data_IF_833983413313
#
_entry.id   IF_833983413313
#
_cell.length_a   1.000
_cell.length_b   1.000
_cell.length_c   1.000
_cell.angle_alpha   90.00
_cell.angle_beta   90.00
_cell.angle_gamma   90.00
#
_symmetry.space_group_name_H-M   'P 1'
#
loop_
_entity.id
_entity.type
_entity.pdbx_description
1 polymer ?
#
# COMPACT_ATOMS: atom_id res chain seq x y z
N UNK A 1 16.44 -26.15 -53.23
CA UNK A 1 17.07 -26.55 -51.93
C UNK A 1 17.43 -24.81 -51.46
N UNK A 2 17.94 -23.85 -52.04
CA UNK A 2 18.09 -22.63 -51.65
C UNK A 2 17.03 -21.95 -51.30
N UNK A 3 15.63 -22.38 -51.57
CA UNK A 3 14.33 -21.74 -51.03
C UNK A 3 13.62 -21.87 -49.34
N UNK A 4 14.43 -22.74 -49.12
CA UNK A 4 13.91 -23.35 -47.44
C UNK A 4 14.90 -22.99 -46.75
N UNK A 5 16.48 -22.67 -47.03
CA UNK A 5 17.03 -21.67 -46.26
C UNK A 5 16.54 -20.60 -45.60
N UNK A 6 16.25 -20.26 -46.91
CA UNK A 6 15.70 -18.33 -46.56
C UNK A 6 14.43 -18.15 -45.84
N UNK A 7 13.93 -19.02 -45.66
CA UNK A 7 12.49 -19.32 -45.26
C UNK A 7 12.85 -19.76 -43.69
N UNK A 8 13.60 -20.66 -43.43
CA UNK A 8 14.30 -21.02 -42.12
C UNK A 8 14.85 -19.86 -41.47
N UNK A 9 16.00 -18.63 -41.98
CA UNK A 9 16.22 -17.64 -41.74
C UNK A 9 15.24 -16.42 -40.96
N UNK A 10 14.17 -16.36 -42.18
CA UNK A 10 13.00 -15.45 -41.47
C UNK A 10 12.18 -15.77 -40.17
N UNK A 11 11.99 -17.07 -39.79
CA UNK A 11 11.62 -17.19 -38.88
C UNK A 11 12.31 -17.21 -37.55
N UNK A 12 13.28 -17.32 -37.50
CA UNK A 12 14.77 -17.58 -36.82
C UNK A 12 14.71 -16.16 -36.34
N UNK A 13 15.18 -14.88 -37.25
CA UNK A 13 14.57 -13.58 -37.10
C UNK A 13 13.43 -13.09 -36.55
N UNK A 14 12.34 -13.60 -36.83
CA UNK A 14 10.86 -13.22 -36.03
C UNK A 14 11.27 -13.35 -34.44
N UNK A 15 12.14 -14.44 -33.97
CA UNK A 15 11.66 -14.74 -32.73
C UNK A 15 12.28 -14.15 -31.76
N UNK A 16 14.08 -13.47 -32.44
CA UNK A 16 14.56 -12.95 -31.90
C UNK A 16 14.30 -11.36 -31.57
N UNK A 17 13.34 -11.07 -32.17
CA UNK A 17 12.73 -9.50 -32.14
C UNK A 17 11.99 -9.21 -30.75
N UNK A 18 11.31 -10.27 -30.07
CA UNK A 18 10.58 -10.60 -28.86
C UNK A 18 11.22 -10.56 -27.91
N UNK A 19 12.75 -11.11 -27.92
CA UNK A 19 13.67 -11.14 -26.60
C UNK A 19 13.70 -9.45 -25.96
N UNK A 20 13.11 -8.37 -26.15
CA UNK A 20 14.33 -7.68 -25.64
C UNK A 20 12.92 -6.59 -24.70
N UNK A 21 12.19 -7.08 -23.59
CA UNK A 21 12.59 -5.93 -22.57
C UNK A 21 12.47 -7.16 -21.43
N UNK A 22 14.02 -7.36 -20.78
CA UNK A 22 13.92 -8.30 -19.77
C UNK A 22 14.18 -7.02 -18.52
N UNK A 23 12.50 -6.47 -18.13
CA UNK A 23 12.95 -5.56 -17.03
C UNK A 23 13.38 -6.36 -15.89
N UNK A 24 14.33 -6.22 -15.20
CA UNK A 24 14.99 -6.91 -14.56
C UNK A 24 14.32 -5.76 -13.04
N UNK A 25 13.40 -6.55 -12.11
CA UNK A 25 12.73 -6.43 -11.13
C UNK A 25 14.07 -6.04 -9.87
N UNK A 26 14.31 -5.60 -9.36
CA UNK A 26 15.20 -5.67 -8.39
C UNK A 26 14.79 -5.36 -6.98
N UNK A 27 14.44 -6.80 -5.93
CA UNK A 27 13.61 -6.84 -4.89
C UNK A 27 14.55 -6.27 -3.66
N UNK A 28 15.10 -5.49 -3.27
CA UNK A 28 15.53 -5.01 -2.05
C UNK A 28 14.97 -5.51 -0.73
N UNK A 29 15.42 -6.67 -0.09
CA UNK A 29 14.57 -6.87 0.75
C UNK A 29 15.27 -6.39 2.21
N UNK A 30 14.65 -5.19 2.44
CA UNK A 30 14.75 -4.39 3.86
C UNK A 30 13.85 -5.03 4.54
N UNK A 31 13.38 -5.46 5.76
CA UNK A 31 12.26 -5.21 6.73
C UNK A 31 11.42 -4.56 6.16
N UNK A 32 10.07 -4.36 6.05
CA UNK A 32 9.31 -3.18 5.87
C UNK A 32 9.13 -2.42 4.69
N UNK A 33 10.40 -2.84 3.59
CA UNK A 33 10.00 -2.04 2.85
C UNK A 33 9.97 -2.50 1.28
N UNK A 34 9.17 -1.81 0.45
CA UNK A 34 8.69 -2.42 -0.73
C UNK A 34 8.86 -2.04 -1.65
N UNK A 35 9.79 -2.03 -2.69
CA UNK A 35 9.99 -1.16 -3.91
C UNK A 35 9.91 -1.79 -4.90
N UNK A 36 9.25 -1.00 -6.18
CA UNK A 36 8.76 -1.15 -7.19
C UNK A 36 9.47 -0.27 -8.56
N UNK A 37 10.15 -1.26 -9.68
CA UNK A 37 10.87 -0.33 -10.83
C UNK A 37 10.38 -0.52 -11.92
N UNK A 38 9.70 0.36 -12.81
CA UNK A 38 8.78 0.21 -14.15
C UNK A 38 8.93 1.57 -14.23
N UNK A 39 7.84 2.22 -14.87
CA UNK A 39 8.01 3.70 -15.53
C UNK A 39 8.37 4.90 -14.85
N UNK A 40 8.94 4.55 -13.68
CA UNK A 40 9.20 5.12 -12.28
C UNK A 40 9.39 4.34 -11.28
N UNK A 41 10.15 5.27 -10.31
CA UNK A 41 10.31 4.12 -8.90
C UNK A 41 9.46 4.44 -7.58
N UNK A 42 8.50 3.10 -7.03
CA UNK A 42 7.63 3.33 -5.82
C UNK A 42 8.67 2.94 -4.68
N UNK A 43 8.46 3.57 -3.73
CA UNK A 43 8.84 3.11 -2.72
C UNK A 43 8.12 3.20 -1.74
N UNK A 44 7.41 2.43 -0.58
CA UNK A 44 6.93 2.07 0.53
C UNK A 44 7.20 1.67 1.36
N UNK A 45 7.82 2.66 2.52
CA UNK A 45 7.96 2.30 4.25
C UNK A 45 7.10 2.67 5.20
N UNK A 46 7.14 1.92 5.89
CA UNK A 46 6.60 2.56 7.31
C UNK A 46 6.79 3.99 7.28
N UNK A 47 5.48 5.16 7.49
CA UNK A 47 5.80 6.71 7.64
C UNK A 47 6.73 7.21 5.94
N UNK A 48 6.71 6.59 4.97
CA UNK A 48 6.98 7.11 4.05
C UNK A 48 6.46 6.38 2.56
N UNK A 49 6.00 7.49 1.53
CA UNK A 49 5.46 6.94 0.45
C UNK A 49 6.01 7.66 -0.84
N UNK A 50 6.89 7.41 -1.36
CA UNK A 50 7.53 7.83 -2.42
C UNK A 50 7.45 7.68 -3.63
N UNK A 51 7.29 8.53 -4.81
CA UNK A 51 6.98 8.01 -5.84
C UNK A 51 8.03 8.77 -6.89
N UNK A 52 9.16 8.54 -7.82
CA UNK A 52 9.96 9.02 -8.77
C UNK A 52 9.20 9.13 -9.64
N UNK A 53 8.73 9.66 -10.74
CA UNK A 53 8.10 9.32 -12.36
C UNK A 53 9.84 8.68 -13.15
N UNK A 54 9.21 8.35 -14.06
CA UNK A 54 10.42 7.77 -14.55
C UNK A 54 10.69 8.48 -15.96
N UNK A 55 10.10 9.14 -16.24
CA UNK A 55 9.70 10.33 -17.40
C UNK A 55 10.23 11.62 -17.04
N UNK A 56 10.92 11.71 -15.67
CA UNK A 56 11.68 13.01 -15.24
C UNK A 56 12.28 13.22 -16.34
N UNK A 57 12.42 14.54 -17.21
CA UNK A 57 13.58 14.86 -17.74
C UNK A 57 14.48 14.59 -17.21
N UNK A 58 15.88 14.15 -17.62
CA UNK A 58 17.07 13.83 -17.16
C UNK A 58 17.32 15.72 -16.96
N UNK A 59 17.09 16.19 -15.96
CA UNK A 59 17.40 17.59 -15.72
C UNK A 59 19.62 17.39 -15.96
N UNK A 60 19.71 17.18 -17.46
CA UNK A 60 21.13 17.56 -18.27
C UNK A 60 21.31 19.08 -17.33
N UNK A 61 22.01 19.49 -16.22
CA UNK A 61 22.52 20.68 -16.00
C UNK A 61 22.25 21.32 -17.85
N UNK A 62 22.03 22.60 -17.98
CA UNK A 62 22.04 23.08 -19.13
C UNK A 62 23.55 23.10 -19.37
N UNK A 63 23.78 22.52 -20.87
CA UNK A 63 24.55 22.93 -21.17
C UNK A 63 25.02 24.42 -21.46
N UNK A 64 25.80 25.16 -20.33
CA UNK A 64 25.90 26.81 -20.72
C UNK A 64 26.27 26.42 -22.04
N UNK A 65 25.46 27.15 -23.07
CA UNK A 65 25.86 27.32 -24.52
C UNK A 65 25.79 29.11 -23.95
N UNK A 66 27.09 29.63 -23.84
CA UNK A 66 27.40 31.13 -23.62
C UNK A 66 27.27 31.53 -25.08
N UNK A 67 25.48 31.90 -25.23
CA UNK A 67 25.60 33.38 -26.24
C UNK A 67 25.27 34.33 -25.58
N UNK A 68 26.48 35.29 -26.10
CA UNK A 68 27.18 36.34 -25.70
C UNK A 68 25.73 37.84 -25.92
N UNK A 69 24.50 37.68 -25.86
CA UNK A 69 24.05 38.81 -26.71
C UNK A 69 22.50 38.74 -25.91
N UNK A 70 22.58 38.48 -25.26
CA UNK A 70 21.68 40.26 -23.62
C UNK A 70 22.52 40.85 -22.61
N UNK A 71 22.53 41.80 -22.61
CA UNK A 71 22.54 42.74 -21.39
C UNK A 71 22.06 42.10 -20.19
N UNK A 72 22.47 43.53 -19.41
CA UNK A 72 22.49 43.29 -17.83
C UNK A 72 21.51 42.59 -17.08
N UNK A 73 20.80 41.43 -16.92
CA UNK A 73 19.79 40.84 -16.17
C UNK A 73 19.71 42.04 -14.52
N UNK A 74 18.52 42.73 -14.82
CA UNK A 74 18.27 43.17 -13.66
C UNK A 74 17.97 42.20 -12.85
N UNK A 75 18.55 41.50 -12.05
CA UNK A 75 18.67 40.43 -10.72
C UNK A 75 17.06 41.53 -9.89
N UNK A 76 15.84 41.29 -9.84
CA UNK A 76 15.64 41.91 -9.02
C UNK A 76 15.65 41.33 -7.22
N UNK A 77 15.93 42.13 -6.27
CA UNK A 77 15.87 42.18 -5.36
C UNK A 77 15.76 41.29 -4.52
N UNK A 78 16.19 40.85 -3.66
CA UNK A 78 15.23 39.31 -2.70
C UNK A 78 14.51 39.80 -2.04
N UNK A 79 13.16 39.60 -2.13
CA UNK A 79 11.86 39.59 -1.41
C UNK A 79 12.27 39.25 -0.21
N UNK A 80 12.32 40.63 1.42
CA UNK A 80 12.29 39.71 2.79
C UNK A 80 11.47 38.31 2.53
N UNK A 81 11.97 37.32 3.26
CA UNK A 81 11.23 36.49 3.89
C UNK A 81 10.31 37.02 5.24
N UNK A 82 9.55 37.06 5.01
CA UNK A 82 7.95 37.32 6.69
C UNK A 82 8.72 35.64 6.97
N UNK A 83 9.59 35.93 7.83
CA UNK A 83 9.26 35.03 9.15
C UNK A 83 8.02 34.65 10.05
N UNK A 84 7.10 34.40 9.56
CA UNK A 84 6.38 34.04 10.56
C UNK A 84 6.35 33.12 12.22
N UNK A 85 6.29 34.50 12.94
CA UNK A 85 7.16 34.23 14.41
C UNK A 85 5.86 33.49 14.60
N UNK A 86 6.35 32.29 15.43
CA UNK A 86 5.08 31.07 15.99
C UNK A 86 4.64 32.42 17.20
N UNK A 87 2.90 32.63 17.06
CA UNK A 87 2.22 33.43 18.37
C UNK A 87 2.78 32.58 19.90
N UNK A 88 3.31 33.70 20.57
CA UNK A 88 3.31 33.27 22.29
C UNK A 88 1.96 32.07 22.47
N UNK A 89 2.52 31.08 23.05
CA UNK A 89 1.97 30.41 23.84
C UNK A 89 1.10 30.74 24.84
N UNK A 90 -0.01 30.77 25.21
CA UNK A 90 -0.59 31.16 26.13
C UNK A 90 -0.33 30.78 27.71
N UNK A 91 0.31 31.34 28.67
CA UNK A 91 0.75 30.59 29.69
C UNK A 91 0.12 29.65 30.47
N UNK A 92 0.69 28.59 30.74
CA UNK A 92 0.37 26.89 30.92
C UNK A 92 -0.20 27.03 32.14
N UNK A 93 -1.62 27.56 32.46
CA UNK A 93 -2.29 27.27 33.76
C UNK A 93 -1.68 25.93 34.51
N UNK A 94 -1.72 26.31 35.35
CA UNK A 94 -0.78 25.58 36.55
C UNK A 94 -1.98 24.54 36.84
N UNK A 95 -2.86 23.59 36.38
CA UNK A 95 -3.75 22.62 36.67
C UNK A 95 -3.24 22.12 37.89
N UNK A 96 -3.08 22.26 39.24
CA UNK A 96 -2.59 21.00 39.90
C UNK A 96 -3.41 19.66 39.94
N UNK A 97 -1.71 18.81 39.80
CA UNK A 97 -1.75 17.54 39.30
C UNK A 97 -3.42 16.67 40.52
N UNK A 98 -3.84 16.13 39.40
CA UNK A 98 -5.06 15.35 40.01
C UNK A 98 -4.59 14.57 41.16
N UNK A 99 -5.61 14.55 41.97
CA UNK A 99 -5.31 13.81 43.24
C UNK A 99 -5.82 12.24 42.53
N UNK A 100 -4.42 11.33 42.90
CA UNK A 100 -4.91 9.69 42.33
C UNK A 100 -6.16 9.49 42.92
N UNK A 101 -7.01 8.99 42.00
CA UNK A 101 -8.12 8.85 42.50
C UNK A 101 -8.20 7.29 42.92
N UNK A 102 -8.32 6.58 44.29
CA UNK A 102 -7.78 5.47 44.58
C UNK A 102 -8.16 4.49 43.82
N UNK A 103 -7.14 4.20 42.90
CA UNK A 103 -7.36 2.65 41.90
C UNK A 103 -8.29 1.80 42.54
N UNK A 104 -9.03 1.14 41.84
CA UNK A 104 -9.80 -0.09 41.96
C UNK A 104 -8.72 -1.25 42.37
N UNK A 105 -9.21 -1.90 43.71
CA UNK A 105 -8.36 -3.44 43.85
C UNK A 105 -8.35 -4.13 43.07
N UNK A 106 -7.82 -4.02 42.25
CA UNK A 106 -7.65 -5.27 40.92
C UNK A 106 -7.59 -6.84 41.76
N UNK A 107 -8.71 -6.90 42.29
CA UNK A 107 -9.36 -8.55 42.77
C UNK A 107 -8.30 -9.33 41.77
N UNK A 108 -6.97 -10.15 42.18
CA UNK A 108 -6.65 -10.96 41.70
C UNK A 108 -7.17 -12.13 41.31
N UNK A 109 -8.14 -11.49 40.06
CA UNK A 109 -9.13 -12.70 39.49
C UNK A 109 -7.81 -13.41 38.74
N UNK A 110 -7.71 -14.77 38.90
CA UNK A 110 -7.70 -16.15 38.35
C UNK A 110 -6.84 -15.66 36.94
N UNK A 111 -5.55 -15.44 36.86
CA UNK A 111 -4.93 -15.87 35.60
C UNK A 111 -5.63 -16.63 34.69
N UNK A 112 -6.02 -15.59 33.41
CA UNK A 112 -6.82 -15.65 32.43
C UNK A 112 -6.54 -17.24 31.20
N UNK A 113 -8.33 -17.72 31.65
CA UNK A 113 -7.76 -19.07 31.59
C UNK A 113 -7.29 -19.46 30.35
N UNK A 114 -6.59 -20.59 30.24
CA UNK A 114 -6.17 -21.57 28.87
C UNK A 114 -6.69 -20.57 27.47
N UNK A 115 -6.18 -20.05 26.68
CA UNK A 115 -6.98 -19.33 25.85
C UNK A 115 -7.82 -20.79 24.69
N UNK A 116 -8.75 -21.04 25.35
CA UNK A 116 -9.34 -22.31 24.52
C UNK A 116 -9.80 -21.81 23.07
N UNK A 117 -8.85 -22.17 22.02
CA UNK A 117 -8.54 -21.86 20.67
C UNK A 117 -9.70 -21.46 20.49
N UNK A 118 -9.86 -20.13 19.85
CA UNK A 118 -11.18 -19.46 20.04
C UNK A 118 -11.47 -19.69 18.20
N UNK A 119 -12.58 -20.66 18.21
CA UNK A 119 -12.78 -21.46 16.91
C UNK A 119 -12.80 -20.12 15.89
N UNK A 120 -11.67 -20.24 15.11
CA UNK A 120 -11.35 -19.04 14.33
C UNK A 120 -12.75 -19.22 13.10
N UNK A 121 -13.59 -18.73 12.11
CA UNK A 121 -13.95 -18.87 11.27
C UNK A 121 -13.30 -18.83 10.44
N UNK A 122 -13.47 -20.18 9.28
CA UNK A 122 -13.04 -20.41 8.02
C UNK A 122 -13.26 -19.43 7.45
N UNK A 123 -12.94 -18.98 5.98
CA UNK A 123 -13.78 -18.18 5.32
C UNK A 123 -15.25 -18.23 4.46
N UNK A 124 -15.61 -20.06 4.41
CA UNK A 124 -16.72 -20.06 3.87
C UNK A 124 -17.70 -19.91 5.28
N UNK A 125 -17.43 -20.17 6.35
CA UNK A 125 -18.42 -20.00 7.44
C UNK A 125 -18.50 -18.17 7.89
N UNK A 126 -17.32 -17.41 7.54
CA UNK A 126 -17.49 -16.48 7.86
C UNK A 126 -18.59 -16.01 6.87
N UNK A 127 -18.59 -15.80 5.82
CA UNK A 127 -19.26 -15.77 4.40
C UNK A 127 -21.03 -16.03 5.35
N UNK A 128 -21.08 -16.71 5.66
CA UNK A 128 -22.77 -17.35 5.76
C UNK A 128 -23.41 -16.32 7.41
N UNK A 129 -22.30 -16.16 8.24
CA UNK A 129 -22.65 -15.50 9.37
C UNK A 129 -22.27 -13.91 8.95
N UNK A 130 -21.69 -13.45 8.24
CA UNK A 130 -20.85 -11.69 7.82
C UNK A 130 -22.20 -11.41 7.48
N UNK A 131 -23.05 -10.56 8.08
CA UNK A 131 -24.20 -9.51 7.18
C UNK A 131 -23.15 -8.40 6.66
N UNK A 132 -22.75 -8.47 5.37
CA UNK A 132 -22.42 -7.27 5.39
C UNK A 132 -22.76 -5.99 4.91
N UNK A 133 -22.83 -4.52 5.93
CA UNK A 133 -23.19 -3.61 5.90
C UNK A 133 -22.07 -2.36 5.77
N UNK A 134 -22.38 -0.95 5.31
CA UNK A 134 -21.52 -0.34 5.52
C UNK A 134 -20.97 -0.04 6.92
N UNK A 135 -19.16 0.37 6.52
CA UNK A 135 -18.66 0.56 7.54
C UNK A 135 -16.84 -0.07 7.76
N UNK A 136 -16.31 0.13 8.55
CA UNK A 136 -15.17 -0.32 9.21
C UNK A 136 -15.08 -1.95 10.13
N UNK A 137 -14.59 -3.05 9.28
CA UNK A 137 -14.72 -4.31 10.34
C UNK A 137 -12.81 -4.58 10.67
N UNK A 138 -12.86 -5.56 11.70
CA UNK A 138 -11.79 -5.88 11.54
C UNK A 138 -12.24 -7.30 12.48
N UNK A 139 -11.80 -8.13 11.63
CA UNK A 139 -11.92 -9.67 11.98
C UNK A 139 -11.14 -10.32 11.75
N UNK A 140 -11.05 -11.38 12.48
CA UNK A 140 -9.91 -12.65 12.58
C UNK A 140 -10.37 -13.54 11.99
N UNK A 141 -9.46 -14.26 10.94
CA UNK A 141 -10.30 -15.22 10.02
C UNK A 141 -9.13 -16.31 9.86
N UNK A 142 -9.20 -17.26 9.74
CA UNK A 142 -8.34 -18.67 9.61
C UNK A 142 -7.64 -18.22 7.82
N UNK A 143 -6.51 -18.33 7.98
CA UNK A 143 -5.77 -18.26 7.09
C UNK A 143 -5.01 -19.63 6.37
N UNK A 144 -6.10 -19.87 4.84
CA UNK A 144 -5.73 -21.84 4.62
C UNK A 144 -4.44 -21.82 4.37
N UNK A 145 -3.58 -21.00 3.78
CA UNK A 145 -1.98 -21.15 3.50
C UNK A 145 -1.15 -21.37 4.97
N UNK A 146 -1.10 -20.29 5.49
CA UNK A 146 -0.20 -20.26 6.83
C UNK A 146 -1.31 -21.21 8.27
N UNK A 147 -1.82 -21.85 7.88
CA UNK A 147 -2.78 -22.20 9.00
C UNK A 147 -2.73 -21.42 10.32
N UNK A 148 -2.68 -20.31 10.10
CA UNK A 148 -2.65 -19.52 11.26
C UNK A 148 -3.94 -18.59 11.37
N UNK A 149 -4.99 -17.74 12.47
CA UNK A 149 -5.40 -17.14 12.82
C UNK A 149 -4.79 -15.71 11.94
N UNK A 150 -5.34 -14.91 10.92
CA UNK A 150 -4.76 -13.21 10.37
C UNK A 150 -6.14 -12.53 10.43
N UNK A 151 -5.70 -11.47 11.30
CA UNK A 151 -6.43 -10.57 11.42
C UNK A 151 -5.99 -9.21 10.21
N UNK A 152 -7.74 -9.22 9.59
CA UNK A 152 -7.68 -8.68 8.01
C UNK A 152 -8.93 -7.27 8.48
N UNK A 153 -8.23 -6.20 8.49
CA UNK A 153 -8.84 -4.50 8.45
C UNK A 153 -9.46 -4.36 6.81
N UNK A 154 -10.85 -4.14 7.03
CA UNK A 154 -11.36 -3.61 5.66
C UNK A 154 -12.90 -3.00 5.69
N UNK A 155 -12.80 -1.64 4.55
CA UNK A 155 -14.25 -1.33 4.87
C UNK A 155 -14.96 -1.35 3.76
N UNK A 156 -15.95 -1.72 3.94
CA UNK A 156 -17.33 -1.65 3.15
C UNK A 156 -17.78 -0.43 2.67
N UNK A 157 -18.22 -0.40 1.62
CA UNK A 157 -18.93 0.99 1.05
C UNK A 157 -20.51 0.58 1.37
N UNK A 158 -20.89 2.03 1.16
CA UNK A 158 -22.39 1.73 1.18
C UNK A 158 -23.34 1.17 0.30
N UNK A 159 -24.27 0.62 0.82
CA UNK A 159 -25.62 -0.32 0.19
C UNK A 159 -24.81 -1.96 0.68
N UNK A 160 -25.80 -2.61 -0.12
CA UNK A 160 -25.63 -4.20 0.15
C UNK A 160 -25.32 -4.76 -1.02
N UNK A 161 -23.79 -5.87 -0.82
CA UNK A 161 -23.35 -6.26 -1.79
C UNK A 161 -24.62 -7.40 -2.89
N UNK A 162 -24.12 -7.18 -4.00
CA UNK A 162 -25.32 -8.10 -5.11
C UNK A 162 -24.99 -9.91 -4.81
N UNK A 163 -23.53 -9.75 -4.14
CA UNK A 163 -22.86 -11.28 -4.64
C UNK A 163 -21.89 -11.40 -3.76
N UNK A 164 -21.59 -12.45 -3.28
CA UNK A 164 -20.66 -12.87 -2.13
C UNK A 164 -19.69 -14.10 -3.47
N UNK A 165 -18.41 -13.36 -3.17
CA UNK A 165 -17.91 -14.99 -4.01
C UNK A 165 -16.85 -15.37 -3.39
N UNK A 166 -16.71 -16.33 -2.66
CA UNK A 166 -15.79 -17.30 -1.62
C UNK A 166 -15.06 -18.20 -2.70
N UNK A 167 -13.74 -17.85 -2.23
CA UNK A 167 -12.62 -19.12 -3.09
C UNK A 167 -12.08 -19.75 -2.19
N UNK A 168 -10.67 -20.68 -2.25
CA UNK A 168 -10.02 -21.00 -1.08
C UNK A 168 -9.54 -19.92 -0.32
N UNK A 169 -9.10 -19.10 -0.96
CA UNK A 169 -7.99 -18.56 -0.50
C UNK A 169 -8.57 -16.53 -0.34
N UNK A 170 -9.90 -16.46 -0.82
CA UNK A 170 -9.99 -14.74 -1.09
C UNK A 170 -11.60 -15.17 -0.83
N UNK A 171 -12.43 -13.59 -0.61
CA UNK A 171 -13.49 -13.56 -0.71
C UNK A 171 -13.66 -12.18 -1.30
N UNK A 172 -14.69 -11.87 -2.18
CA UNK A 172 -15.05 -11.21 -3.36
C UNK A 172 -16.52 -10.32 -2.67
N UNK A 173 -16.59 -8.86 -2.19
CA UNK A 173 -18.11 -8.64 -1.81
C UNK A 173 -18.02 -7.51 -3.57
N UNK A 174 -19.16 -8.08 -4.32
CA UNK A 174 -19.26 -7.54 -5.52
C UNK A 174 -20.72 -6.42 -5.42
N UNK A 175 -20.09 -4.80 -5.20
CA UNK A 175 -21.81 -4.13 -4.84
C UNK A 175 -22.27 -3.73 -6.33
N UNK A 176 -21.74 -3.98 -7.54
CA UNK A 176 -22.33 -3.68 -9.23
C UNK A 176 -21.25 -3.89 -9.85
N UNK A 177 -21.58 -2.89 -11.35
CA UNK A 177 -20.36 -2.67 -12.08
C UNK A 177 -19.04 -1.87 -11.74
N UNK A 178 -18.24 -2.73 -11.57
CA UNK A 178 -16.55 -2.45 -10.92
C UNK A 178 -16.24 -2.02 -9.77
N UNK A 179 -17.06 -2.42 -8.88
CA UNK A 179 -17.21 -1.87 -7.83
C UNK A 179 -16.96 -3.14 -6.76
N UNK A 180 -15.99 -3.24 -5.88
CA UNK A 180 -16.16 -4.70 -5.40
C UNK A 180 -15.18 -4.73 -4.16
N UNK A 181 -15.47 -5.53 -3.29
CA UNK A 181 -13.88 -5.48 -2.02
C UNK A 181 -13.51 -6.59 -2.06
N UNK A 182 -11.96 -6.95 -2.26
CA UNK A 182 -11.77 -8.31 -2.36
C UNK A 182 -10.99 -8.81 -1.09
N UNK A 183 -10.90 -9.13 -0.45
CA UNK A 183 -10.07 -9.81 0.83
C UNK A 183 -9.30 -11.01 0.11
N UNK A 184 -8.09 -11.03 0.71
CA UNK A 184 -6.54 -12.15 -0.26
C UNK A 184 -6.20 -12.22 0.60
N UNK A 185 -5.92 -13.79 1.05
CA UNK A 185 -5.24 -14.60 2.26
C UNK A 185 -4.13 -15.72 1.96
N UNK A 186 -2.84 -14.81 2.15
CA UNK A 186 -1.56 -15.19 1.24
C UNK A 186 -0.92 -15.76 2.36
N UNK A 187 0.58 -16.28 1.89
CA UNK A 187 1.71 -16.85 2.93
C UNK A 187 1.95 -15.38 3.77
N UNK A 188 2.07 -14.52 3.27
CA UNK A 188 2.52 -13.06 3.74
C UNK A 188 1.28 -12.38 4.29
N UNK A 189 0.09 -12.70 4.90
CA UNK A 189 -1.07 -12.14 5.55
C UNK A 189 -2.47 -12.26 4.61
N UNK A 190 -3.05 -10.77 5.14
CA UNK A 190 -3.92 -10.52 4.43
C UNK A 190 -3.86 -9.38 3.09
N UNK A 191 -4.34 -9.22 2.15
CA UNK A 191 -4.23 -8.18 1.51
C UNK A 191 -5.84 -7.98 1.04
N UNK A 192 -6.25 -6.34 1.31
CA UNK A 192 -7.09 -6.14 0.70
C UNK A 192 -7.48 -5.03 -0.50
N UNK A 193 -8.52 -5.41 -1.32
CA UNK A 193 -8.32 -4.86 -2.45
C UNK A 193 -9.44 -4.26 -2.83
N UNK A 194 -9.64 -2.57 -3.27
CA UNK A 194 -11.09 -2.06 -3.18
C UNK A 194 -10.72 -1.50 -4.33
N UNK A 195 -12.07 -1.59 -5.19
CA UNK A 195 -12.06 -0.91 -6.70
C UNK A 195 -13.59 -0.10 -7.02
#
# INVERSE_FOLDING_TARGET
MKRNLILGMALLSGWLVIASTVHAQVFVRAPFVRVAVGNGVAVRAPFVRLFVPGDSPVYAPPYQVYDPLYGPILVPAPRPIIVNQPAPMPPANQFAPPQPLPLPQVKENNGPPPIQGANVPTLQEFSKTFQAKAGSYEVTLFNPATKQPTTVRFTLPEGTPRRVHVTRDSIEFNYGFRRFVRIELDRDGAVVTTR
#
